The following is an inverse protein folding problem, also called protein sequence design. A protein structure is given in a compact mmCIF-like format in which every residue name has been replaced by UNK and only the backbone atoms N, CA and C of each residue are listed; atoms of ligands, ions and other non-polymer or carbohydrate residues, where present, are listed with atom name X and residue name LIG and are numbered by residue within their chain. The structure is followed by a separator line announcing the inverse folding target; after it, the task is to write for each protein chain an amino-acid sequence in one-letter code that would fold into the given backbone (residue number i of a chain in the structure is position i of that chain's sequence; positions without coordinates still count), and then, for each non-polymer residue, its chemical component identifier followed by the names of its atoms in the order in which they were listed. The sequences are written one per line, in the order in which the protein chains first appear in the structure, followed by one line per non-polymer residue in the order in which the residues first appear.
data_IF_204515373122
#
_entry.id   IF_204515373122
#
_cell.length_a   1.000
_cell.length_b   1.000
_cell.length_c   1.000
_cell.angle_alpha   90.00
_cell.angle_beta   90.00
_cell.angle_gamma   90.00
#
_symmetry.space_group_name_H-M   'P 1'
#
loop_
_entity.id
_entity.type
_entity.pdbx_description
1 polymer ?
#
# COMPACT_ATOMS: atom_id res chain seq x y z
N UNK A 1 53.41 -15.44 -23.04
CA UNK A 1 53.42 -16.68 -24.62
C UNK A 1 52.14 -15.49 -25.41
N UNK A 2 52.51 -14.80 -26.49
CA UNK A 2 52.44 -14.90 -27.47
C UNK A 2 50.37 -14.12 -27.56
N UNK A 3 50.77 -12.71 -27.82
CA UNK A 3 49.99 -11.83 -28.68
C UNK A 3 49.45 -12.47 -30.15
N UNK A 4 48.25 -11.93 -30.35
CA UNK A 4 48.11 -11.86 -31.88
C UNK A 4 46.62 -11.13 -31.84
N UNK A 5 47.07 -9.82 -32.41
CA UNK A 5 46.45 -8.38 -33.11
C UNK A 5 46.30 -9.17 -34.74
N UNK A 6 45.22 -8.59 -34.71
CA UNK A 6 44.78 -8.58 -36.57
C UNK A 6 43.83 -7.08 -36.50
N UNK A 7 45.02 -5.94 -37.22
CA UNK A 7 44.35 -5.41 -38.21
C UNK A 7 43.66 -5.93 -39.69
N UNK A 8 42.74 -4.84 -39.75
CA UNK A 8 41.72 -4.95 -41.10
C UNK A 8 41.68 -3.44 -41.72
N UNK A 9 42.76 -3.16 -42.52
CA UNK A 9 42.61 -2.16 -43.60
C UNK A 9 41.80 -1.66 -44.39
N UNK A 10 41.34 -0.35 -44.72
CA UNK A 10 40.86 0.35 -45.69
C UNK A 10 41.26 0.07 -46.96
N UNK A 11 40.86 0.23 -47.88
CA UNK A 11 41.26 0.97 -49.36
C UNK A 11 40.68 2.01 -49.53
N UNK A 12 41.15 2.63 -50.18
CA UNK A 12 41.08 4.42 -50.96
C UNK A 12 40.73 4.03 -52.54
N UNK A 13 40.08 4.60 -52.99
CA UNK A 13 40.30 5.31 -54.57
C UNK A 13 39.22 5.09 -55.72
N UNK A 14 38.67 5.51 -56.22
CA UNK A 14 38.79 6.17 -57.26
C UNK A 14 37.89 7.41 -57.89
N UNK A 15 38.46 8.84 -58.44
CA UNK A 15 38.93 9.32 -58.99
C UNK A 15 37.12 9.78 -60.04
N UNK A 16 37.87 11.44 -60.21
CA UNK A 16 37.12 12.52 -60.70
C UNK A 16 37.20 11.86 -62.36
N UNK A 17 35.66 12.15 -62.74
CA UNK A 17 35.76 13.00 -63.67
C UNK A 17 34.76 14.11 -64.23
N UNK A 18 35.33 15.50 -64.38
CA UNK A 18 34.70 16.51 -64.84
C UNK A 18 33.79 16.02 -66.25
N UNK A 19 32.57 16.40 -66.85
CA UNK A 19 32.33 16.93 -67.87
C UNK A 19 31.49 18.40 -68.35
N UNK A 20 31.58 19.21 -68.21
CA UNK A 20 31.49 20.56 -69.05
C UNK A 20 30.04 20.59 -69.95
N UNK A 21 29.19 21.13 -69.77
CA UNK A 21 28.72 21.77 -70.78
C UNK A 21 26.57 21.77 -70.41
N UNK A 22 26.04 22.99 -70.20
CA UNK A 22 25.74 24.25 -71.09
C UNK A 22 24.99 24.76 -70.57
N UNK A 23 24.84 26.33 -70.83
CA UNK A 23 24.21 27.31 -70.50
C UNK A 23 22.61 27.30 -71.02
N UNK A 24 21.43 28.37 -70.01
CA UNK A 24 20.21 28.66 -70.14
C UNK A 24 18.90 27.87 -69.97
N UNK A 25 17.91 27.94 -68.83
CA UNK A 25 16.83 28.91 -69.01
C UNK A 25 16.29 28.77 -67.92
N UNK A 26 16.37 30.18 -67.54
CA UNK A 26 15.39 30.73 -66.15
C UNK A 26 14.22 30.68 -66.01
N UNK A 27 13.63 29.59 -64.89
CA UNK A 27 12.43 29.76 -65.26
C UNK A 27 11.54 28.99 -63.33
N UNK A 28 11.18 30.31 -62.72
CA UNK A 28 10.87 30.30 -61.37
C UNK A 28 10.43 28.78 -60.45
N UNK A 29 11.35 28.41 -59.39
CA UNK A 29 11.27 27.66 -59.12
C UNK A 29 10.69 28.40 -57.45
N UNK A 30 9.54 28.53 -57.00
CA UNK A 30 8.41 28.69 -55.59
C UNK A 30 9.19 27.86 -54.98
N UNK A 31 10.06 28.05 -54.18
CA UNK A 31 10.49 27.51 -52.87
C UNK A 31 8.89 27.58 -51.91
N UNK A 32 8.88 26.21 -52.14
CA UNK A 32 7.33 25.66 -50.77
C UNK A 32 8.24 25.73 -49.84
N UNK A 33 8.92 26.68 -48.60
CA UNK A 33 8.64 26.12 -47.70
C UNK A 33 7.58 26.05 -46.41
N UNK A 34 8.24 24.26 -46.64
CA UNK A 34 7.32 23.35 -45.74
C UNK A 34 7.49 24.07 -44.35
N UNK A 35 6.84 24.56 -43.67
CA UNK A 35 6.78 24.58 -42.16
C UNK A 35 5.89 23.96 -41.50
N UNK A 36 6.77 22.89 -41.31
CA UNK A 36 6.53 21.43 -40.57
C UNK A 36 5.83 22.67 -38.88
N UNK A 37 4.95 22.65 -39.05
CA UNK A 37 4.63 22.59 -37.32
C UNK A 37 4.65 21.68 -36.65
N UNK A 38 5.71 21.69 -35.76
CA UNK A 38 6.18 21.02 -34.78
C UNK A 38 4.84 21.42 -33.67
N UNK A 39 4.23 20.65 -34.07
CA UNK A 39 2.81 20.39 -33.07
C UNK A 39 3.21 19.81 -31.49
N UNK A 40 3.87 20.86 -30.65
CA UNK A 40 3.95 20.11 -29.37
C UNK A 40 2.83 19.53 -29.09
N UNK A 41 2.43 17.99 -29.09
CA UNK A 41 1.28 17.82 -27.94
C UNK A 41 2.15 18.56 -26.91
N UNK A 42 1.37 19.40 -26.22
CA UNK A 42 1.16 19.88 -24.62
C UNK A 42 0.78 18.74 -24.00
N UNK A 43 1.39 17.53 -23.12
CA UNK A 43 0.60 16.57 -22.16
C UNK A 43 -0.57 17.52 -21.69
N UNK A 44 -1.91 16.94 -21.84
CA UNK A 44 -3.20 17.79 -22.01
C UNK A 44 -2.60 17.58 -19.85
N UNK A 45 -3.06 18.62 -19.07
CA UNK A 45 -2.90 18.70 -17.40
C UNK A 45 -3.82 17.16 -17.32
N UNK A 46 -3.69 16.46 -16.27
CA UNK A 46 -4.59 15.34 -15.89
C UNK A 46 -4.74 15.44 -14.29
N UNK A 47 -5.80 15.30 -14.11
CA UNK A 47 -6.49 15.83 -12.46
C UNK A 47 -6.72 14.17 -12.47
N UNK A 48 -6.91 13.81 -10.87
CA UNK A 48 -6.50 13.01 -10.26
C UNK A 48 -7.60 13.28 -9.13
N UNK A 49 -8.88 12.80 -8.51
CA UNK A 49 -9.28 13.07 -7.29
C UNK A 49 -8.83 11.43 -6.75
N UNK A 50 -8.95 12.07 -4.83
CA UNK A 50 -8.85 10.66 -4.44
C UNK A 50 -9.94 10.94 -3.21
N UNK A 51 -10.32 9.87 -2.76
CA UNK A 51 -11.08 9.78 -1.89
C UNK A 51 -10.75 8.80 -0.41
N UNK A 52 -10.43 8.85 0.68
CA UNK A 52 -10.11 8.28 1.50
C UNK A 52 -11.49 7.80 2.81
N UNK A 53 -11.74 6.52 3.38
CA UNK A 53 -12.08 6.35 4.22
C UNK A 53 -12.22 7.46 5.67
N UNK A 54 -11.39 8.01 6.14
CA UNK A 54 -10.58 8.62 7.04
C UNK A 54 -9.58 8.79 7.24
N UNK A 55 -9.54 10.40 7.37
CA UNK A 55 -8.32 11.59 7.67
C UNK A 55 -6.95 11.29 8.85
N UNK A 56 -8.34 11.02 10.13
CA UNK A 56 -7.35 10.33 11.50
C UNK A 56 -6.61 9.39 11.32
N UNK A 57 -6.53 8.45 10.91
CA UNK A 57 -5.59 7.20 11.06
C UNK A 57 -4.30 7.62 10.34
N UNK A 58 -3.07 7.18 11.29
CA UNK A 58 -1.82 7.78 11.28
C UNK A 58 -1.62 6.77 9.92
N UNK A 59 -1.85 5.39 10.05
CA UNK A 59 -1.15 4.93 8.77
C UNK A 59 -1.39 5.35 7.16
N UNK A 60 -2.85 5.71 7.02
CA UNK A 60 -3.29 6.37 6.15
C UNK A 60 -2.71 7.73 5.92
N UNK A 61 -2.51 8.49 7.21
CA UNK A 61 -1.90 9.90 6.59
C UNK A 61 -0.37 9.88 6.27
N UNK A 62 0.14 9.23 6.54
CA UNK A 62 1.63 8.29 5.69
C UNK A 62 1.35 8.35 4.37
N UNK A 63 0.57 7.65 4.02
CA UNK A 63 -0.19 6.87 2.67
C UNK A 63 -0.35 8.02 1.79
N UNK A 64 -1.14 9.20 2.13
CA UNK A 64 -1.67 10.31 1.76
C UNK A 64 -0.59 11.72 1.55
N UNK A 65 0.00 11.58 2.50
CA UNK A 65 1.04 12.77 2.67
C UNK A 65 1.84 12.47 1.13
N UNK A 66 2.48 10.70 1.25
CA UNK A 66 3.36 9.98 -0.06
C UNK A 66 2.71 10.75 -1.14
N UNK A 67 1.66 10.32 -1.48
CA UNK A 67 0.68 10.72 -2.63
C UNK A 67 0.61 11.95 -2.97
N UNK A 68 0.19 13.00 -1.83
CA UNK A 68 0.38 14.64 -2.31
C UNK A 68 2.36 14.70 -2.78
N UNK A 69 3.31 14.52 -1.78
CA UNK A 69 4.42 14.40 -2.47
C UNK A 69 5.10 14.17 -3.86
N UNK A 70 4.28 12.74 -3.87
CA UNK A 70 5.04 12.04 -5.31
C UNK A 70 4.00 12.94 -6.63
N UNK A 71 2.41 12.92 -6.66
CA UNK A 71 2.35 13.88 -7.50
C UNK A 71 2.51 14.99 -7.92
N UNK A 72 2.90 15.46 -6.72
CA UNK A 72 3.63 17.09 -6.74
C UNK A 72 4.95 17.06 -7.80
N UNK A 73 5.77 15.74 -8.12
CA UNK A 73 6.43 15.37 -8.77
C UNK A 73 6.27 15.37 -10.54
N UNK A 74 5.00 15.11 -10.59
CA UNK A 74 4.95 14.83 -11.95
C UNK A 74 3.92 15.72 -12.55
N UNK A 75 4.79 16.43 -13.72
CA UNK A 75 4.68 17.68 -14.47
C UNK A 75 3.64 17.58 -15.23
N UNK A 76 2.29 18.37 -14.67
CA UNK A 76 0.96 18.77 -15.32
C UNK A 76 -0.40 17.56 -14.38
N UNK A 77 0.40 16.75 -13.59
CA UNK A 77 -0.48 16.05 -12.44
C UNK A 77 -1.53 17.31 -11.44
N UNK A 78 -2.74 17.25 -11.66
CA UNK A 78 -3.13 17.88 -10.64
C UNK A 78 -3.71 16.78 -9.69
N UNK A 79 -3.75 16.68 -8.51
CA UNK A 79 -4.51 15.77 -7.79
C UNK A 79 -4.81 16.25 -6.29
N UNK A 80 -6.03 15.96 -6.11
CA UNK A 80 -7.08 16.53 -4.44
C UNK A 80 -7.62 15.35 -3.96
N UNK A 81 -7.29 15.48 -2.86
CA UNK A 81 -8.10 14.56 -1.70
C UNK A 81 -9.35 14.88 -1.09
N UNK A 82 -10.06 13.92 -0.61
CA UNK A 82 -11.42 13.75 0.09
C UNK A 82 -11.05 13.46 1.47
N UNK A 83 -11.98 13.55 2.25
CA UNK A 83 -12.03 12.96 3.95
C UNK A 83 -13.78 12.22 3.69
N UNK A 84 -13.98 11.20 3.72
CA UNK A 84 -15.52 10.18 3.71
C UNK A 84 -15.69 9.96 5.43
N UNK A 85 -14.99 10.33 6.32
CA UNK A 85 -15.39 10.72 7.40
C UNK A 85 -15.87 9.37 8.20
N UNK A 86 -15.65 7.96 7.04
CA UNK A 86 -16.00 6.74 7.83
C UNK A 86 -17.67 6.62 6.88
N UNK A 87 -18.18 7.98 6.61
CA UNK A 87 -19.42 7.73 6.12
C UNK A 87 -19.49 7.31 4.44
N UNK A 88 -19.98 6.20 3.78
CA UNK A 88 -20.00 5.40 2.67
C UNK A 88 -20.84 6.29 1.83
N UNK A 89 -21.97 6.85 2.40
CA UNK A 89 -22.70 7.82 1.35
C UNK A 89 -22.18 9.21 1.06
N UNK A 90 -21.31 9.43 1.54
CA UNK A 90 -20.38 10.72 1.44
C UNK A 90 -19.41 10.49 0.72
N UNK A 91 -19.21 9.65 0.44
CA UNK A 91 -17.58 8.24 -0.14
C UNK A 91 -18.45 8.55 -1.99
N UNK A 92 -19.17 8.05 -1.86
CA UNK A 92 -20.40 7.64 -3.18
C UNK A 92 -20.58 9.54 -3.94
N UNK A 93 -20.87 10.18 -2.89
CA UNK A 93 -21.60 11.36 -3.12
C UNK A 93 -19.71 12.11 -3.66
N UNK A 94 -18.90 12.08 -3.03
CA UNK A 94 -17.48 12.18 -3.06
C UNK A 94 -16.95 11.55 -4.90
N UNK A 95 -17.33 10.48 -5.06
CA UNK A 95 -16.70 9.94 -6.39
C UNK A 95 -17.88 10.20 -7.54
N UNK A 96 -19.20 10.28 -7.40
CA UNK A 96 -20.14 11.36 -8.71
C UNK A 96 -19.40 12.67 -8.34
N UNK A 97 -19.07 13.47 -7.61
CA UNK A 97 -18.62 14.87 -7.81
C UNK A 97 -17.37 14.92 -8.77
N UNK A 98 -16.55 13.64 -8.30
CA UNK A 98 -15.36 13.86 -9.24
C UNK A 98 -15.60 13.30 -10.51
N UNK A 99 -16.18 12.67 -10.52
CA UNK A 99 -16.97 11.89 -12.07
C UNK A 99 -17.78 13.32 -12.49
N UNK A 100 -18.32 13.76 -12.10
CA UNK A 100 -19.31 15.52 -12.70
C UNK A 100 -18.29 16.61 -12.92
N UNK A 101 -16.84 16.45 -12.30
CA UNK A 101 -15.75 17.86 -12.45
C UNK A 101 -15.09 17.31 -13.40
N UNK A 102 -15.33 15.55 -14.04
CA UNK A 102 -14.67 15.53 -15.19
C UNK A 102 -13.07 15.48 -14.74
N UNK A 103 -12.65 14.69 -13.80
CA UNK A 103 -11.45 14.18 -13.39
C UNK A 103 -11.13 13.00 -14.35
N UNK A 104 -9.45 12.58 -14.66
CA UNK A 104 -9.29 11.44 -15.81
C UNK A 104 -9.20 10.13 -14.73
N UNK A 105 -8.80 10.39 -13.37
CA UNK A 105 -9.12 9.34 -12.59
C UNK A 105 -9.68 9.12 -11.07
N UNK A 106 -10.16 8.42 -10.69
CA UNK A 106 -10.52 8.73 -8.74
C UNK A 106 -9.68 7.07 -8.23
N UNK A 107 -9.36 7.65 -7.13
CA UNK A 107 -8.36 6.94 -6.19
C UNK A 107 -9.03 6.41 -4.81
N UNK A 108 -9.48 5.45 -4.60
CA UNK A 108 -10.41 4.99 -3.29
C UNK A 108 -9.98 4.21 -2.15
N UNK A 109 -9.71 4.96 -1.07
CA UNK A 109 -9.55 4.23 0.01
C UNK A 109 -10.76 3.81 0.48
N UNK A 110 -11.74 2.51 0.30
CA UNK A 110 -13.21 2.44 0.76
C UNK A 110 -13.36 2.26 2.07
N UNK A 111 -14.27 3.15 2.49
CA UNK A 111 -14.78 2.87 3.20
C UNK A 111 -15.52 1.47 4.18
N UNK A 112 -16.56 0.91 2.98
CA UNK A 112 -16.67 0.00 3.68
C UNK A 112 -16.49 -0.99 2.51
N UNK A 113 -15.83 -2.32 2.77
CA UNK A 113 -15.43 -3.33 1.80
C UNK A 113 -15.98 -3.92 1.23
N UNK A 114 -17.48 -4.15 1.56
CA UNK A 114 -18.80 -4.66 0.91
C UNK A 114 -19.15 -3.82 -0.41
N UNK A 115 -19.06 -2.61 -0.22
CA UNK A 115 -20.20 -2.00 -1.54
C UNK A 115 -19.03 -1.63 -2.96
N UNK A 116 -18.02 -2.30 -2.77
CA UNK A 116 -16.99 -2.01 -3.99
C UNK A 116 -18.06 -1.87 -5.18
N UNK A 117 -18.92 -2.75 -5.37
CA UNK A 117 -19.89 -2.98 -6.84
C UNK A 117 -20.81 -1.29 -6.78
N UNK A 118 -21.08 -0.71 -5.88
CA UNK A 118 -21.70 0.79 -5.69
C UNK A 118 -20.66 1.18 -5.97
N UNK A 119 -19.76 1.90 -5.29
CA UNK A 119 -18.35 2.48 -5.65
C UNK A 119 -18.33 2.46 -7.06
N UNK A 120 -18.06 0.89 -7.81
CA UNK A 120 -17.51 1.02 -9.10
C UNK A 120 -18.63 1.17 -10.00
N UNK A 121 -19.96 1.34 -9.69
CA UNK A 121 -20.81 2.07 -10.51
C UNK A 121 -21.08 3.25 -10.60
N UNK A 122 -20.76 4.10 -9.30
CA UNK A 122 -20.35 5.61 -8.93
C UNK A 122 -19.44 6.03 -9.94
N UNK A 123 -18.54 5.22 -10.05
CA UNK A 123 -17.13 6.03 -11.03
C UNK A 123 -17.91 5.67 -12.43
N UNK A 124 -18.46 4.97 -12.87
CA UNK A 124 -18.99 4.60 -14.14
C UNK A 124 -17.71 4.29 -15.02
N UNK A 125 -17.85 5.15 -16.43
CA UNK A 125 -16.47 4.33 -16.66
C UNK A 125 -14.92 5.56 -16.65
N UNK A 126 -15.46 6.61 -15.86
CA UNK A 126 -13.84 6.79 -15.13
C UNK A 126 -13.57 5.70 -14.34
N UNK A 127 -11.75 6.15 -15.22
CA UNK A 127 -10.69 5.18 -14.85
C UNK A 127 -10.82 5.59 -13.30
N UNK A 128 -11.06 4.27 -11.94
CA UNK A 128 -10.94 4.16 -10.82
C UNK A 128 -10.02 2.87 -10.16
N UNK A 129 -9.06 3.31 -9.03
CA UNK A 129 -7.97 2.58 -8.47
C UNK A 129 -8.35 2.55 -7.06
N UNK A 130 -8.98 1.22 -6.39
CA UNK A 130 -8.74 1.10 -5.25
C UNK A 130 -7.85 0.99 -4.45
N UNK A 131 -7.30 1.80 -3.53
CA UNK A 131 -6.24 1.64 -2.49
C UNK A 131 -6.27 1.13 -1.16
N UNK A 132 -5.38 0.43 -0.85
CA UNK A 132 -4.99 -0.47 0.38
C UNK A 132 -6.35 -1.27 0.75
N UNK A 133 -7.47 -1.12 0.60
CA UNK A 133 -8.72 -1.85 1.43
C UNK A 133 -9.20 -2.40 0.24
N UNK A 134 -9.38 -3.70 0.01
CA UNK A 134 -9.84 -4.73 -1.12
C UNK A 134 -11.13 -4.47 -1.12
N UNK A 135 -11.45 -3.77 -2.07
CA UNK A 135 -13.47 -4.26 -2.28
C UNK A 135 -13.66 -5.96 -2.29
N UNK A 136 -15.20 -5.84 -2.50
CA UNK A 136 -15.62 -7.31 -2.66
C UNK A 136 -15.64 -7.97 -3.83
N UNK A 137 -16.18 -6.91 -4.57
CA UNK A 137 -15.53 -7.31 -6.16
C UNK A 137 -14.51 -6.95 -6.94
N UNK A 138 -13.56 -7.08 -6.23
CA UNK A 138 -12.35 -7.02 -6.80
C UNK A 138 -12.02 -8.00 -8.06
N UNK A 139 -12.13 -9.14 -7.77
CA UNK A 139 -12.25 -10.10 -9.05
C UNK A 139 -12.78 -9.70 -10.64
N UNK A 140 -13.98 -9.12 -10.63
CA UNK A 140 -14.93 -8.41 -11.54
C UNK A 140 -14.65 -7.20 -11.71
N UNK A 141 -13.39 -6.07 -11.17
CA UNK A 141 -13.36 -4.84 -11.81
C UNK A 141 -13.28 -5.06 -13.33
N UNK A 142 -14.10 -4.06 -13.87
CA UNK A 142 -13.94 -3.78 -15.13
C UNK A 142 -11.96 -3.47 -15.77
N UNK A 143 -11.95 -3.36 -17.16
CA UNK A 143 -10.52 -3.01 -17.67
C UNK A 143 -9.83 -1.84 -16.81
N UNK A 144 -10.96 -1.00 -16.87
CA UNK A 144 -10.61 0.63 -16.52
C UNK A 144 -10.46 0.86 -14.88
N UNK A 145 -10.99 -0.50 -14.00
CA UNK A 145 -10.80 -0.29 -12.39
C UNK A 145 -9.49 -1.31 -11.70
N UNK A 146 -8.71 -1.08 -11.30
CA UNK A 146 -7.80 -2.01 -9.95
C UNK A 146 -7.55 -1.66 -8.99
N UNK A 147 -7.22 -2.26 -8.20
CA UNK A 147 -6.67 -2.40 -6.99
C UNK A 147 -5.15 -2.47 -6.54
N UNK A 148 -4.53 -1.67 -5.93
CA UNK A 148 -3.35 -1.23 -5.18
C UNK A 148 -3.10 -1.68 -4.14
N UNK A 149 -2.39 -2.49 -3.24
CA UNK A 149 -2.37 -2.88 -1.94
C UNK A 149 -1.76 -4.04 -1.51
N UNK A 150 -1.35 -4.24 -0.31
CA UNK A 150 -0.39 -5.57 -0.16
C UNK A 150 -1.73 -6.55 -0.39
N UNK A 151 -0.97 -8.11 -0.21
CA UNK A 151 -1.97 -9.38 -0.12
C UNK A 151 -1.80 -9.76 1.43
N UNK A 152 -3.28 -9.16 2.19
CA UNK A 152 -3.78 -9.30 3.53
C UNK A 152 -3.52 -11.10 4.07
N UNK A 153 -3.43 -11.68 3.09
CA UNK A 153 -3.36 -13.30 3.39
C UNK A 153 -1.70 -13.39 4.26
N UNK A 154 -1.20 -12.66 3.95
CA UNK A 154 0.20 -12.32 4.51
C UNK A 154 0.39 -11.86 5.87
N UNK A 155 0.02 -10.49 6.42
CA UNK A 155 0.13 -9.45 6.93
C UNK A 155 -0.23 -10.63 8.74
N UNK A 156 -1.47 -10.92 8.78
CA UNK A 156 -1.33 -12.06 9.92
C UNK A 156 -1.03 -13.21 10.18
N UNK A 157 -1.04 -13.80 8.89
CA UNK A 157 -0.11 -15.06 9.12
C UNK A 157 1.67 -14.53 9.57
N UNK A 158 2.09 -14.03 9.05
CA UNK A 158 3.60 -13.41 9.24
C UNK A 158 4.01 -12.99 11.16
N UNK A 159 3.06 -11.95 11.23
CA UNK A 159 3.03 -11.53 12.59
C UNK A 159 2.80 -12.83 13.51
N UNK A 160 1.75 -13.53 13.31
CA UNK A 160 1.56 -14.97 14.68
C UNK A 160 2.05 -15.74 14.17
N UNK A 161 2.57 -15.97 13.17
CA UNK A 161 3.18 -17.21 13.19
C UNK A 161 4.89 -16.72 13.46
N UNK A 162 5.58 -15.60 13.51
CA UNK A 162 6.48 -15.34 14.53
C UNK A 162 6.36 -14.95 16.08
N UNK A 163 5.51 -14.56 16.28
CA UNK A 163 4.85 -14.41 17.78
C UNK A 163 5.11 -16.45 18.02
N UNK A 164 3.92 -17.19 17.19
CA UNK A 164 4.06 -18.79 17.60
C UNK A 164 5.56 -19.09 17.96
N UNK A 165 6.70 -19.00 16.84
CA UNK A 165 8.46 -19.29 17.17
C UNK A 165 8.79 -18.54 18.59
N UNK A 166 8.56 -17.38 19.06
CA UNK A 166 8.69 -16.57 20.36
C UNK A 166 8.40 -17.44 21.34
N UNK A 167 6.93 -17.39 21.16
CA UNK A 167 6.32 -18.25 22.76
C UNK A 167 7.12 -19.54 22.53
N UNK A 168 7.21 -20.53 21.59
CA UNK A 168 8.17 -21.50 20.91
C UNK A 168 9.84 -21.48 22.18
N UNK A 169 10.10 -20.82 21.82
CA UNK A 169 11.51 -20.41 21.90
C UNK A 169 11.44 -19.94 23.67
N UNK A 170 10.34 -19.45 23.85
CA UNK A 170 10.46 -19.06 25.76
C UNK A 170 10.09 -20.46 26.32
N UNK A 171 9.85 -21.67 25.70
CA UNK A 171 8.96 -22.51 26.53
C UNK A 171 7.60 -22.94 26.59
N UNK A 172 7.33 -22.03 26.17
CA UNK A 172 5.18 -21.88 26.03
C UNK A 172 4.72 -22.82 25.20
N UNK A 173 5.54 -23.64 24.78
CA UNK A 173 4.93 -25.14 23.78
C UNK A 173 3.68 -25.96 24.34
N UNK A 174 3.74 -25.79 25.77
CA UNK A 174 2.85 -26.49 26.76
C UNK A 174 1.05 -26.02 26.60
N UNK A 175 1.57 -24.80 26.04
CA UNK A 175 0.25 -23.92 26.31
C UNK A 175 0.53 -22.57 26.18
N UNK A 176 0.03 -21.98 25.57
CA UNK A 176 0.08 -20.53 25.77
C UNK A 176 -1.35 -19.81 25.43
N UNK A 177 -1.65 -18.84 25.78
CA UNK A 177 -3.16 -18.00 25.70
C UNK A 177 -2.91 -16.26 25.52
N UNK A 178 -3.74 -15.96 24.95
CA UNK A 178 -3.40 -14.33 24.95
C UNK A 178 -5.26 -14.01 23.86
N UNK A 179 -5.13 -12.59 23.74
CA UNK A 179 -5.94 -11.82 22.88
C UNK A 179 -5.60 -11.71 21.42
N UNK A 180 -7.03 -11.42 20.80
CA UNK A 180 -7.08 -11.34 19.44
C UNK A 180 -7.51 -9.55 19.37
N UNK A 181 -6.80 -8.28 18.79
CA UNK A 181 -7.70 -7.16 18.49
C UNK A 181 -7.67 -6.91 17.33
N UNK A 182 -9.22 -6.82 16.91
CA UNK A 182 -9.79 -6.29 15.45
C UNK A 182 -9.61 -5.08 15.18
N UNK A 183 -9.19 -4.88 13.87
CA UNK A 183 -9.23 -3.84 13.34
C UNK A 183 -11.15 -3.09 12.91
N UNK A 184 -11.60 -2.56 11.92
CA UNK A 184 -12.99 -2.23 11.55
C UNK A 184 -13.83 -3.52 10.63
N UNK A 185 -14.78 -4.15 11.09
CA UNK A 185 -15.08 -5.28 10.92
C UNK A 185 -15.87 -5.10 9.00
N UNK A 186 -15.98 -3.86 8.55
CA UNK A 186 -16.35 -3.26 7.31
C UNK A 186 -15.25 -3.32 6.52
N UNK A 187 -14.02 -3.39 7.26
CA UNK A 187 -12.76 -3.46 5.97
C UNK A 187 -12.22 -5.22 5.76
N UNK A 188 -12.23 -5.53 4.63
CA UNK A 188 -11.42 -6.86 4.59
C UNK A 188 -10.28 -7.41 5.28
N UNK A 189 -9.40 -6.11 5.26
CA UNK A 189 -8.45 -6.52 5.87
C UNK A 189 -8.05 -7.33 7.57
N UNK A 190 -9.25 -6.29 8.03
CA UNK A 190 -9.44 -6.84 9.66
C UNK A 190 -9.87 -8.43 9.41
N UNK A 191 -10.91 -8.72 9.24
CA UNK A 191 -11.45 -10.48 8.62
C UNK A 191 -10.23 -10.94 8.30
N UNK A 192 -9.55 -10.64 7.53
CA UNK A 192 -8.11 -11.52 6.92
C UNK A 192 -7.09 -11.56 7.60
N UNK A 193 -6.84 -10.81 8.31
CA UNK A 193 -5.42 -10.92 9.63
C UNK A 193 -6.52 -11.29 10.91
N UNK A 194 -7.32 -11.30 10.80
CA UNK A 194 -8.07 -11.97 12.41
C UNK A 194 -7.94 -14.05 11.69
N UNK A 195 -8.76 -13.97 10.88
CA UNK A 195 -8.61 -15.01 10.23
C UNK A 195 -7.50 -16.25 10.07
N UNK A 196 -6.24 -15.15 9.50
CA UNK A 196 -4.93 -15.57 9.36
C UNK A 196 -4.39 -15.88 10.77
N UNK A 197 -4.72 -15.28 11.94
CA UNK A 197 -4.27 -15.55 12.83
C UNK A 197 -4.56 -17.21 13.63
N UNK A 198 -6.08 -17.32 13.00
CA UNK A 198 -6.33 -19.05 13.48
C UNK A 198 -5.89 -19.62 12.53
N UNK A 199 -5.98 -19.75 11.11
CA UNK A 199 -4.98 -20.28 10.58
C UNK A 199 -3.64 -20.78 10.91
N UNK A 200 -2.84 -19.87 11.46
CA UNK A 200 -1.74 -19.80 12.16
C UNK A 200 -1.89 -20.78 13.19
N UNK A 201 -3.08 -20.75 14.10
CA UNK A 201 -2.95 -21.32 15.99
C UNK A 201 -3.38 -23.12 15.06
N UNK A 202 -4.40 -22.98 13.53
CA UNK A 202 -4.46 -24.83 13.66
C UNK A 202 -3.27 -25.68 12.67
N UNK A 203 -2.65 -24.73 12.97
CA UNK A 203 -0.62 -25.79 12.12
C UNK A 203 -0.44 -26.58 13.57
N UNK A 204 0.11 -27.49 13.45
CA UNK A 204 0.58 -28.58 14.23
C UNK A 204 1.73 -27.91 15.21
N UNK A 205 2.68 -26.86 14.54
CA UNK A 205 3.30 -26.48 15.51
C UNK A 205 3.17 -24.84 16.07
N UNK A 206 1.72 -25.03 15.97
CA UNK A 206 1.35 -23.52 16.72
C UNK A 206 -0.09 -23.90 17.24
N UNK A 207 -0.61 -25.00 17.35
CA UNK A 207 -1.82 -25.47 17.94
C UNK A 207 -1.94 -25.30 19.72
N UNK A 208 -0.83 -24.92 20.41
CA UNK A 208 -0.59 -25.05 21.47
C UNK A 208 -1.35 -23.36 22.05
N UNK A 209 -1.12 -22.18 20.91
CA UNK A 209 -1.93 -20.79 21.14
C UNK A 209 -3.21 -21.15 20.95
N UNK A 210 -3.77 -20.55 22.02
CA UNK A 210 -5.11 -20.27 22.61
C UNK A 210 -5.82 -18.60 22.76
N UNK A 211 -6.71 -18.28 21.72
CA UNK A 211 -7.56 -17.02 21.93
C UNK A 211 -8.29 -17.35 23.04
N UNK A 212 -8.41 -16.08 24.00
CA UNK A 212 -8.81 -16.11 25.10
C UNK A 212 -10.51 -15.37 25.13
N UNK A 213 -10.38 -14.27 24.03
CA UNK A 213 -11.29 -13.48 24.09
C UNK A 213 -10.50 -12.51 22.89
N UNK A 214 -11.67 -12.29 21.83
CA UNK A 214 -11.67 -11.29 20.53
C UNK A 214 -12.62 -10.27 20.19
N UNK A 215 -12.23 -8.96 19.85
CA UNK A 215 -13.04 -8.21 20.07
C UNK A 215 -12.48 -6.81 19.36
N UNK A 216 -13.14 -5.68 18.78
CA UNK A 216 -13.06 -4.89 17.61
C UNK A 216 -12.38 -3.72 18.54
N UNK A 217 -11.47 -2.99 18.04
CA UNK A 217 -10.68 -2.04 18.79
C UNK A 217 -10.94 -0.71 17.87
N UNK A 218 -11.20 -1.09 16.22
CA UNK A 218 -11.34 -0.34 15.33
C UNK A 218 -10.12 0.49 14.89
N UNK A 219 -9.11 -0.14 14.71
CA UNK A 219 -7.53 0.81 14.49
C UNK A 219 -7.32 1.42 15.22
N UNK A 220 -8.04 1.93 16.42
CA UNK A 220 -7.71 3.30 17.93
C UNK A 220 -7.11 2.24 18.48
N UNK A 221 -5.55 3.28 18.68
CA UNK A 221 -4.67 3.18 19.80
C UNK A 221 -5.66 3.25 21.52
N UNK A 222 -6.71 4.00 21.39
CA UNK A 222 -7.23 4.33 22.79
C UNK A 222 -8.29 3.53 22.82
N UNK A 223 -9.03 3.40 22.17
CA UNK A 223 -10.25 2.02 21.74
C UNK A 223 -9.52 0.85 22.12
N UNK A 224 -8.38 0.55 21.72
CA UNK A 224 -7.37 -0.70 22.54
C UNK A 224 -6.90 -0.66 23.84
N UNK A 225 -6.73 0.26 24.00
CA UNK A 225 -6.29 1.01 25.88
C UNK A 225 -6.98 -0.12 26.62
N UNK A 226 -8.46 0.86 26.27
CA UNK A 226 -9.58 0.76 26.86
C UNK A 226 -9.88 -0.89 26.83
N UNK A 227 -9.81 -1.23 25.88
CA UNK A 227 -10.03 -3.12 25.62
C UNK A 227 -9.24 -3.18 26.40
N UNK A 228 -7.82 -3.39 26.13
CA UNK A 228 -6.80 -4.36 27.11
C UNK A 228 -6.91 -3.99 28.83
N UNK A 229 -7.47 -3.01 29.33
CA UNK A 229 -7.99 -2.58 30.11
C UNK A 229 -8.70 -3.46 31.04
N UNK A 230 -10.28 -3.16 30.23
CA UNK A 230 -11.05 -3.97 30.38
C UNK A 230 -10.50 -5.78 30.56
N UNK A 231 -10.01 -6.47 29.49
CA UNK A 231 -9.15 -7.67 29.87
C UNK A 231 -8.55 -8.51 31.23
N UNK A 232 -7.63 -7.24 31.26
CA UNK A 232 -6.75 -7.17 32.54
C UNK A 232 -7.42 -7.24 33.63
N UNK A 233 -8.10 -6.55 34.08
CA UNK A 233 -9.89 -6.83 35.13
C UNK A 233 -10.54 -8.27 35.10
N UNK A 234 -10.41 -9.06 34.32
CA UNK A 234 -10.93 -9.86 34.33
C UNK A 234 -9.90 -10.72 35.59
N UNK A 235 -8.74 -10.94 35.36
CA UNK A 235 -7.26 -11.72 36.38
C UNK A 235 -6.84 -12.30 35.31
N UNK A 236 -7.80 -13.06 34.33
CA UNK A 236 -6.97 -14.32 33.21
C UNK A 236 -5.55 -13.82 32.83
N UNK A 237 -4.55 -14.91 32.88
CA UNK A 237 -3.31 -14.94 32.91
C UNK A 237 -3.26 -15.23 31.31
N UNK A 238 -2.34 -14.18 30.30
CA UNK A 238 -2.36 -14.26 29.24
C UNK A 238 -0.65 -14.19 28.99
N UNK A 239 -0.02 -14.54 27.65
CA UNK A 239 1.21 -14.93 27.41
C UNK A 239 1.26 -14.15 25.92
N UNK A 240 0.66 -13.64 25.15
CA UNK A 240 0.60 -13.01 24.05
C UNK A 240 -0.75 -12.35 24.02
N UNK A 241 -0.38 -10.94 22.69
CA UNK A 241 -1.28 -10.04 22.25
C UNK A 241 -1.07 -10.53 21.01
N UNK A 242 -1.81 -10.17 19.86
CA UNK A 242 -2.24 -10.17 18.67
C UNK A 242 -3.15 -8.88 18.37
N UNK A 243 -2.78 -7.87 17.35
CA UNK A 243 -3.51 -6.67 17.12
C UNK A 243 -3.52 -6.35 15.30
N UNK A 244 -4.29 -6.45 14.90
CA UNK A 244 -4.54 -6.14 13.45
C UNK A 244 -3.83 -4.81 12.74
N UNK A 245 -3.48 -4.40 13.72
CA UNK A 245 -2.42 -3.14 13.45
C UNK A 245 -1.56 -2.48 14.55
N UNK A 246 -0.53 -1.57 14.52
CA UNK A 246 0.52 -1.31 15.10
C UNK A 246 -0.24 -0.69 16.30
N UNK A 247 -1.24 0.23 16.19
CA UNK A 247 -1.66 1.38 16.75
C UNK A 247 -2.31 0.96 17.66
N UNK A 248 -3.39 0.05 17.50
CA UNK A 248 -3.81 -0.73 18.82
C UNK A 248 -3.23 -2.06 19.15
N UNK A 249 -1.88 -2.40 18.94
CA UNK A 249 -0.75 -2.88 19.71
C UNK A 249 0.00 -1.76 20.69
N UNK A 250 -0.01 -0.65 20.28
CA UNK A 250 0.54 0.17 21.07
C UNK A 250 -0.34 0.35 22.36
N UNK A 251 -1.37 0.37 22.28
CA UNK A 251 -2.29 0.71 22.82
C UNK A 251 -2.38 -0.37 23.94
N UNK A 252 -2.62 -1.78 23.55
CA UNK A 252 -2.31 -2.42 24.88
C UNK A 252 -1.39 -2.63 25.35
N UNK A 253 -0.30 -2.41 24.96
CA UNK A 253 1.30 -1.93 25.48
C UNK A 253 1.07 -0.86 26.56
N UNK A 254 0.62 0.23 26.11
CA UNK A 254 0.37 1.43 27.33
C UNK A 254 -0.49 1.13 28.39
N UNK A 255 -1.66 -0.01 28.09
CA UNK A 255 -2.69 -0.33 29.53
C UNK A 255 -1.37 -1.69 30.04
N UNK A 256 -0.87 -2.45 29.46
CA UNK A 256 -0.44 -3.44 30.06
C UNK A 256 0.67 -2.89 31.24
N UNK A 257 1.52 -1.97 30.20
CA UNK A 257 2.51 -0.90 31.50
C UNK A 257 1.88 -0.41 32.41
N UNK A 258 0.97 0.79 31.91
CA UNK A 258 0.40 1.23 33.45
C UNK A 258 -0.17 0.23 34.39
N UNK A 259 -0.86 -1.23 34.23
CA UNK A 259 -1.04 -1.93 35.17
C UNK A 259 0.30 -2.33 36.03
N UNK A 260 1.90 -1.97 35.32
CA UNK A 260 3.15 -2.13 36.04
C UNK A 260 3.23 -3.48 35.38
N UNK A 261 2.57 -4.11 34.16
CA UNK A 261 3.19 -5.77 33.63
C UNK A 261 4.65 -5.50 33.17
N UNK A 262 5.44 -6.88 33.29
CA UNK A 262 6.57 -6.24 32.97
C UNK A 262 6.94 -7.00 31.14
N UNK A 263 6.83 -6.25 29.98
CA UNK A 263 6.66 -6.24 28.76
C UNK A 263 7.63 -7.62 28.38
N UNK A 264 8.98 -8.33 28.88
CA UNK A 264 9.38 -9.02 28.49
C UNK A 264 8.74 -10.70 28.62
N UNK A 265 7.52 -10.81 29.72
CA UNK A 265 6.57 -11.45 29.91
C UNK A 265 5.67 -12.08 29.12
N UNK A 266 5.39 -11.06 28.36
CA UNK A 266 4.06 -10.91 27.19
C UNK A 266 4.60 -10.99 25.94
N UNK A 267 4.28 -11.43 24.58
CA UNK A 267 4.42 -11.21 23.20
C UNK A 267 3.74 -10.71 22.57
N UNK A 268 3.99 -9.31 21.64
CA UNK A 268 3.21 -8.57 21.46
C UNK A 268 3.42 -8.70 19.86
N UNK A 269 2.68 -8.78 18.70
CA UNK A 269 2.82 -8.84 17.44
C UNK A 269 1.69 -8.08 16.59
N UNK A 270 1.64 -7.36 15.63
CA UNK A 270 0.88 -5.82 14.82
C UNK A 270 1.20 -5.87 13.39
N UNK A 271 0.69 -5.16 12.86
CA UNK A 271 1.09 -4.82 11.42
C UNK A 271 1.25 -3.07 10.54
N UNK A 272 2.19 -2.79 10.12
CA UNK A 272 2.11 -1.65 9.64
C UNK A 272 4.31 -1.24 9.56
N UNK A 273 4.35 -1.44 11.12
CA UNK A 273 5.91 -1.19 11.05
C UNK A 273 5.65 0.13 11.37
N UNK A 274 4.75 0.85 12.02
CA UNK A 274 4.86 2.22 11.93
C UNK A 274 6.21 3.08 12.95
N UNK A 275 6.36 4.33 12.95
CA UNK A 275 7.56 4.49 13.34
C UNK A 275 7.34 4.47 15.40
N UNK A 276 5.90 4.53 15.77
CA UNK A 276 5.73 4.52 16.97
C UNK A 276 5.79 3.23 17.34
N UNK A 277 5.65 2.55 16.69
CA UNK A 277 5.84 0.55 16.67
C UNK A 277 7.21 0.25 16.73
N UNK A 278 7.80 0.68 16.06
CA UNK A 278 9.82 0.73 16.15
C UNK A 278 9.83 1.08 17.25
N UNK A 279 9.66 2.10 17.57
CA UNK A 279 10.39 3.04 18.78
C UNK A 279 9.94 2.05 20.19
N UNK A 280 8.92 1.49 20.32
CA UNK A 280 7.94 0.41 21.23
C UNK A 280 8.97 -0.81 21.29
N UNK A 281 9.28 -1.17 20.01
CA UNK A 281 10.14 -2.57 19.25
C UNK A 281 11.96 -2.28 19.96
N UNK A 282 12.18 -1.06 19.60
CA UNK A 282 13.57 -0.57 20.32
C UNK A 282 13.52 -0.53 22.08
N UNK A 283 12.65 -0.26 22.50
CA UNK A 283 12.27 -0.47 24.05
C UNK A 283 12.66 -1.81 24.39
N UNK A 284 11.90 -2.51 24.25
CA UNK A 284 11.51 -3.94 24.15
C UNK A 284 10.32 -4.43 24.79
N UNK A 285 9.53 -3.40 24.25
CA UNK A 285 7.80 -3.98 24.98
C UNK A 285 6.94 -3.89 23.46
N UNK A 286 7.65 -4.33 21.94
CA UNK A 286 7.09 -4.97 21.07
C UNK A 286 7.77 -5.69 20.15
N UNK A 287 6.99 -6.99 19.97
CA UNK A 287 8.20 -8.06 19.34
C UNK A 287 8.04 -8.27 17.85
N UNK A 288 7.17 -8.06 17.22
CA UNK A 288 6.87 -8.57 15.86
C UNK A 288 5.82 -7.31 15.11
N UNK A 289 6.44 -6.69 14.38
CA UNK A 289 5.33 -5.98 13.15
C UNK A 289 5.53 -6.57 11.69
N UNK A 290 4.51 -6.15 10.89
CA UNK A 290 4.35 -6.57 9.42
C UNK A 290 5.11 -5.06 8.87
N UNK A 291 5.90 -4.57 8.12
CA UNK A 291 5.62 -3.46 7.04
C UNK A 291 4.47 -4.09 5.98
N UNK A 292 3.89 -2.85 5.91
CA UNK A 292 2.72 -2.29 5.05
C UNK A 292 3.26 -1.36 4.43
N UNK A 293 4.04 -1.36 3.59
CA UNK A 293 4.62 -0.16 3.02
C UNK A 293 3.56 1.20 2.36
N UNK A 294 3.41 2.22 3.06
CA UNK A 294 2.48 3.16 2.69
C UNK A 294 2.67 3.87 1.65
N UNK A 295 4.02 4.01 1.52
CA UNK A 295 4.88 5.24 0.09
C UNK A 295 4.28 4.08 -1.30
N UNK A 296 4.92 3.09 -1.20
CA UNK A 296 4.61 2.29 -2.26
C UNK A 296 3.03 1.78 -2.92
N UNK A 297 2.27 1.44 -1.57
CA UNK A 297 1.09 1.58 -1.88
C UNK A 297 0.15 2.96 -2.67
N UNK A 298 0.67 4.46 -2.17
CA UNK A 298 -0.11 5.45 -2.88
C UNK A 298 0.61 6.01 -3.99
N UNK A 299 1.89 5.65 -3.91
CA UNK A 299 2.79 5.70 -5.62
C UNK A 299 2.79 4.92 -6.56
N UNK A 300 2.15 3.76 -6.25
CA UNK A 300 1.75 2.58 -6.82
C UNK A 300 -0.22 2.79 -7.48
N UNK A 301 -0.78 3.20 -6.81
CA UNK A 301 -1.81 3.60 -6.82
C UNK A 301 -2.02 4.63 -7.95
N UNK A 302 -0.99 5.99 -7.94
CA UNK A 302 -0.96 7.01 -8.80
C UNK A 302 -0.77 6.68 -9.75
N UNK A 303 0.69 5.46 -9.97
CA UNK A 303 1.32 5.70 -11.68
C UNK A 303 0.08 4.21 -12.62
N UNK A 304 -0.91 3.23 -11.22
CA UNK A 304 -1.58 2.54 -11.78
C UNK A 304 -2.66 3.54 -12.49
N UNK A 305 -3.45 4.51 -11.96
CA UNK A 305 -4.26 5.81 -12.70
C UNK A 305 -3.63 5.89 -13.74
N UNK A 306 -2.67 6.27 -13.53
CA UNK A 306 -1.94 7.34 -14.74
C UNK A 306 -1.88 5.89 -16.12
N UNK A 307 -1.75 5.28 -16.05
CA UNK A 307 -1.11 4.01 -16.96
C UNK A 307 -3.06 3.75 -17.22
N UNK A 308 -4.16 3.54 -16.77
CA UNK A 308 -5.17 3.54 -17.21
C UNK A 308 -5.77 4.62 -17.94
N UNK A 309 -5.36 5.53 -17.56
CA UNK A 309 -5.50 6.71 -18.40
C UNK A 309 -5.18 6.78 -19.94
N UNK A 310 -3.50 6.18 -19.77
CA UNK A 310 -3.29 6.00 -21.12
C UNK A 310 -3.62 4.92 -21.68
N UNK A 311 -4.50 4.00 -21.31
CA UNK A 311 -5.05 3.31 -22.15
C UNK A 311 -4.64 1.42 -21.99
N UNK A 312 -3.41 1.77 -21.19
CA UNK A 312 -2.38 0.68 -20.93
C UNK A 312 -3.28 -0.67 -19.91
N UNK A 313 -3.01 -1.93 -20.58
CA UNK A 313 -3.44 -2.94 -20.06
C UNK A 313 -2.68 -2.73 -18.58
N UNK A 314 -3.71 -3.18 -17.36
CA UNK A 314 -3.07 -3.13 -15.92
C UNK A 314 -3.56 -4.54 -15.39
N UNK A 315 -2.61 -5.10 -14.62
CA UNK A 315 -3.51 -6.46 -13.48
C UNK A 315 -4.56 -5.50 -12.57
N UNK A 316 -5.61 -6.33 -12.62
CA UNK A 316 -6.59 -6.12 -11.75
C UNK A 316 -6.11 -5.97 -9.89
N UNK A 317 -5.11 -6.88 -9.54
CA UNK A 317 -4.57 -6.72 -8.60
C UNK A 317 -2.93 -6.46 -8.54
N UNK A 318 -2.23 -5.21 -7.93
CA UNK A 318 -1.04 -4.90 -7.78
C UNK A 318 -0.76 -5.08 -6.31
N UNK A 319 -0.23 -6.06 -5.80
CA UNK A 319 0.28 -6.39 -4.96
C UNK A 319 1.83 -5.58 -4.57
N UNK A 320 1.96 -5.05 -3.40
CA UNK A 320 3.17 -4.70 -2.79
C UNK A 320 3.54 -5.26 -1.41
N UNK A 321 4.35 -5.52 -1.74
CA UNK A 321 5.07 -7.31 -0.43
C UNK A 321 4.99 -6.34 0.83
N UNK A 322 4.21 -7.33 1.78
CA UNK A 322 4.93 -7.23 3.24
C UNK A 322 5.72 -7.96 3.35
N UNK A 323 6.71 -7.11 4.62
CA UNK A 323 8.06 -7.60 4.66
C UNK A 323 7.64 -7.72 6.73
N UNK A 324 8.09 -8.85 7.07
CA UNK A 324 8.10 -9.47 8.84
C UNK A 324 9.22 -8.22 9.29
N UNK A 325 9.07 -7.46 10.20
CA UNK A 325 9.58 -6.77 11.09
C UNK A 325 9.64 -7.05 12.76
N UNK A 326 10.73 -7.56 13.01
CA UNK A 326 11.55 -7.72 14.39
C UNK A 326 12.89 -6.88 14.72
N UNK A 327 13.61 -7.12 16.03
CA UNK A 327 14.23 -6.14 16.25
C UNK A 327 15.65 -6.64 15.66
N UNK A 328 15.34 -7.73 15.15
CA UNK A 328 16.84 -7.77 14.08
C UNK A 328 16.94 -7.01 13.08
N UNK A 329 15.78 -6.63 12.23
CA UNK A 329 15.70 -6.01 11.28
C UNK A 329 14.98 -4.73 10.98
N UNK A 330 14.52 -4.19 12.37
CA UNK A 330 14.12 -3.15 12.32
C UNK A 330 14.57 -2.00 12.15
N UNK A 331 15.64 -2.08 12.15
CA UNK A 331 16.34 -0.52 11.56
C UNK A 331 16.46 -0.75 10.28
N UNK A 332 16.06 -1.78 9.23
CA UNK A 332 15.82 -1.22 8.06
C UNK A 332 14.67 -0.48 7.78
N UNK A 333 13.42 -0.38 8.10
CA UNK A 333 12.33 -0.24 8.16
C UNK A 333 12.06 1.91 9.02
N UNK A 334 13.38 2.01 9.88
CA UNK A 334 13.18 3.54 10.13
C UNK A 334 12.69 4.58 8.91
N UNK A 335 12.27 5.17 9.61
CA UNK A 335 11.89 6.49 8.50
C UNK A 335 10.78 5.98 7.33
N UNK A 336 10.46 5.10 7.11
CA UNK A 336 9.61 4.45 6.03
C UNK A 336 8.22 4.50 5.95
N UNK A 337 7.32 4.21 7.16
CA UNK A 337 5.96 4.52 7.72
C UNK A 337 6.15 5.58 8.17
#
# INVERSE_FOLDING_TARGET
MVNTLLSWSIPEKFIVRRAHFGREIMKNTLIATSLVALIGTSAAAQEIGATFSRFDDNWLTVLRTGMVEYAGTINGLTYQQEDASDDLAKQIDQVRNFVASGVDAIIVNIVDTSAGAAVSAAAGDTPLVYVNREPDNVDVLPATQAFVASNEIESGTLSAFEICKNLRAAGKAGGATGYLMNGQLSNQAAVQRSKDVYDVIGMDMCNFMTIIDEQTANWSRDEAQDLMTNWMSSGEPFDFVLANNDEMAIGAIQAMKAAGMDMADVQVGGVDASQDALLSMAAGDYDVTVFQDSVGQGTGSIDTALRIIAGEKVDKKVYIPFVLVTPSNMGDFLDKN
#
